data_IF_055424511628
#
_entry.id   IF_055424511628
#
_cell.length_a   1.000
_cell.length_b   1.000
_cell.length_c   1.000
_cell.angle_alpha   90.00
_cell.angle_beta   90.00
_cell.angle_gamma   90.00
#
_symmetry.space_group_name_H-M   'P 1'
#
loop_
_entity.id
_entity.type
_entity.pdbx_description
1 polymer ?
#
# COMPACT_ATOMS: atom_id res chain seq x y z
N UNK A 1 1.22 14.45 25.19
CA UNK A 1 0.08 13.29 24.44
C UNK A 1 0.76 12.55 24.14
N UNK A 2 1.67 11.41 24.72
CA UNK A 2 3.22 10.62 24.08
C UNK A 2 2.50 9.18 24.17
N UNK A 3 1.33 8.95 25.42
CA UNK A 3 1.76 7.61 25.99
C UNK A 3 0.74 6.66 24.85
N UNK A 4 0.00 7.11 23.71
CA UNK A 4 -1.05 6.16 23.34
C UNK A 4 -0.84 5.43 22.56
N UNK A 5 1.02 5.14 22.55
CA UNK A 5 1.15 4.07 21.09
C UNK A 5 2.82 3.41 21.79
N UNK A 6 2.09 2.98 23.49
CA UNK A 6 3.69 1.95 24.07
C UNK A 6 2.83 1.13 24.38
N UNK A 7 2.33 0.32 23.60
CA UNK A 7 1.04 -1.07 24.11
C UNK A 7 1.91 -2.48 24.42
N UNK A 8 3.40 -2.44 23.61
CA UNK A 8 4.40 -3.45 23.85
C UNK A 8 5.87 -3.55 24.65
N UNK A 9 5.51 -2.36 25.03
CA UNK A 9 6.64 -2.03 26.27
C UNK A 9 8.06 -1.29 25.25
N UNK A 10 8.03 -0.94 23.98
CA UNK A 10 8.81 -0.57 23.07
C UNK A 10 8.26 0.38 22.09
N UNK A 11 8.65 1.34 21.89
CA UNK A 11 7.80 2.33 21.13
C UNK A 11 7.95 2.08 19.61
N UNK A 12 9.19 1.31 19.64
CA UNK A 12 9.32 1.10 17.86
C UNK A 12 8.74 -0.34 17.27
N UNK A 13 8.51 -1.16 18.40
CA UNK A 13 7.54 -2.10 18.50
C UNK A 13 6.24 -2.41 18.00
N UNK A 14 5.25 -1.11 18.80
CA UNK A 14 4.30 -0.52 18.95
C UNK A 14 4.04 0.62 17.14
N UNK A 15 4.77 1.03 16.94
CA UNK A 15 4.89 1.78 15.55
C UNK A 15 4.99 0.71 14.62
N UNK A 16 5.66 -0.29 14.85
CA UNK A 16 5.83 -1.43 13.80
C UNK A 16 4.07 -2.27 13.33
N UNK A 17 3.66 -2.34 15.01
CA UNK A 17 2.33 -3.28 14.71
C UNK A 17 0.94 -2.17 14.07
N UNK A 18 1.66 -0.78 14.12
CA UNK A 18 0.51 0.08 14.38
C UNK A 18 0.60 0.22 12.17
N UNK A 19 2.13 -0.22 12.31
CA UNK A 19 2.00 -0.41 10.42
C UNK A 19 1.88 -1.41 9.48
N UNK A 20 1.99 -2.46 10.47
CA UNK A 20 1.40 -3.86 9.85
C UNK A 20 -0.20 -3.77 9.99
N UNK A 21 -0.84 -2.95 10.84
CA UNK A 21 -1.85 -3.03 11.27
C UNK A 21 -2.62 -2.18 9.94
N UNK A 22 -2.24 -0.96 9.76
CA UNK A 22 -2.56 -0.35 8.18
C UNK A 22 -2.39 -0.80 7.12
N UNK A 23 -1.12 -1.41 7.03
CA UNK A 23 -1.02 -2.29 5.65
C UNK A 23 -2.27 -3.14 5.38
N UNK A 24 -2.63 -4.10 6.33
CA UNK A 24 -3.50 -5.35 6.48
C UNK A 24 -4.62 -4.60 5.89
N UNK A 25 -4.87 -3.27 6.70
CA UNK A 25 -6.19 -2.47 6.23
C UNK A 25 -6.06 -2.17 4.75
N UNK A 26 -5.15 -1.93 3.92
CA UNK A 26 -5.16 -1.07 2.93
C UNK A 26 -4.89 -2.41 1.46
N UNK A 27 -4.43 -3.76 2.17
CA UNK A 27 -4.33 -4.72 1.56
C UNK A 27 -6.11 -5.33 1.63
N UNK A 28 -6.60 -5.32 2.52
CA UNK A 28 -7.89 -6.14 2.92
C UNK A 28 -8.83 -5.01 1.80
N UNK A 29 -9.04 -3.57 2.06
CA UNK A 29 -9.69 -2.78 0.90
C UNK A 29 -9.07 -3.00 -0.66
N UNK A 30 -8.47 -3.08 -0.95
CA UNK A 30 -7.72 -3.52 -2.35
C UNK A 30 -8.22 -4.59 -2.98
N UNK A 31 -7.95 -6.02 -1.90
CA UNK A 31 -8.84 -6.94 -2.41
C UNK A 31 -10.67 -6.92 -2.71
N UNK A 32 -11.01 -6.30 -1.73
CA UNK A 32 -12.64 -5.82 -1.80
C UNK A 32 -12.45 -5.27 -2.89
N UNK A 33 -11.91 -4.31 -3.68
CA UNK A 33 -11.84 -3.83 -4.96
C UNK A 33 -11.53 -4.36 -5.87
N UNK A 34 -10.93 -5.38 -5.91
CA UNK A 34 -10.14 -6.23 -6.81
C UNK A 34 -11.60 -7.23 -7.44
N UNK A 35 -11.77 -7.60 -6.01
CA UNK A 35 -13.15 -8.82 -6.39
C UNK A 35 -14.63 -7.93 -6.84
N UNK A 36 -14.61 -6.76 -6.52
CA UNK A 36 -15.69 -5.97 -6.74
C UNK A 36 -15.51 -5.51 -8.53
N UNK A 37 -14.45 -5.49 -8.83
CA UNK A 37 -14.10 -5.61 -10.47
C UNK A 37 -14.06 -6.19 -11.16
N UNK A 38 -13.91 -7.85 -10.41
CA UNK A 38 -14.25 -9.02 -10.95
C UNK A 38 -15.62 -9.41 -11.71
N UNK A 39 -16.41 -9.05 -10.58
CA UNK A 39 -17.50 -9.03 -10.10
C UNK A 39 -18.40 -8.17 -11.29
N UNK A 40 -18.03 -7.12 -11.42
CA UNK A 40 -18.94 -6.27 -12.37
C UNK A 40 -18.61 -6.52 -13.83
N UNK A 41 -17.71 -6.79 -14.14
CA UNK A 41 -16.64 -7.84 -15.33
C UNK A 41 -17.70 -9.03 -15.68
N UNK A 42 -17.54 -9.70 -14.79
CA UNK A 42 -18.26 -10.72 -15.25
C UNK A 42 -19.99 -10.71 -15.66
N UNK A 43 -20.51 -9.46 -14.64
CA UNK A 43 -22.11 -9.56 -14.91
C UNK A 43 -22.13 -8.12 -16.13
N UNK A 44 -20.70 -7.93 -16.94
CA UNK A 44 -20.99 -6.95 -18.14
C UNK A 44 -20.97 -8.26 -18.91
N UNK A 45 -20.41 -9.59 -18.48
CA UNK A 45 -20.43 -10.82 -20.04
C UNK A 45 -18.35 -10.19 -20.55
N UNK A 46 -17.84 -9.34 -20.23
CA UNK A 46 -16.33 -8.92 -20.34
C UNK A 46 -15.19 -10.06 -19.77
N UNK A 47 -15.81 -10.48 -18.78
CA UNK A 47 -14.78 -11.75 -17.88
C UNK A 47 -15.76 -12.84 -17.65
N UNK A 48 -15.11 -14.06 -17.56
CA UNK A 48 -15.87 -15.46 -17.18
C UNK A 48 -15.16 -15.21 -15.73
N UNK A 49 -16.39 -16.02 -14.64
CA UNK A 49 -15.99 -16.66 -12.89
C UNK A 49 -14.82 -17.22 -13.26
N UNK A 50 -13.91 -16.11 -12.30
CA UNK A 50 -12.38 -16.92 -12.05
C UNK A 50 -11.71 -16.88 -12.86
N UNK A 51 -11.81 -16.20 -13.78
CA UNK A 51 -10.56 -15.92 -14.82
C UNK A 51 -9.41 -15.37 -14.87
N UNK A 52 -9.90 -14.47 -13.76
CA UNK A 52 -8.83 -13.31 -13.06
C UNK A 52 -7.75 -14.06 -12.49
N UNK A 53 -7.90 -15.46 -11.91
CA UNK A 53 -7.43 -16.07 -10.76
C UNK A 53 -6.89 -16.95 -11.86
N UNK A 54 -6.96 -17.14 -12.98
CA UNK A 54 -5.86 -17.72 -14.07
C UNK A 54 -4.84 -16.89 -14.76
N UNK A 55 -5.12 -15.45 -14.71
CA UNK A 55 -4.32 -14.65 -15.43
C UNK A 55 -2.97 -14.57 -15.38
N UNK A 56 -2.45 -15.01 -16.79
CA UNK A 56 -0.68 -14.96 -17.12
C UNK A 56 -0.25 -14.24 -17.79
N UNK A 57 0.62 -12.97 -17.16
CA UNK A 57 1.29 -12.04 -17.77
C UNK A 57 1.34 -12.26 -19.14
N UNK A 58 2.03 -11.96 -20.25
CA UNK A 58 2.81 -11.80 -21.04
C UNK A 58 4.22 -11.34 -20.16
N UNK A 59 5.36 -11.60 -21.30
CA UNK A 59 6.68 -10.95 -20.57
C UNK A 59 6.31 -9.26 -20.64
N UNK A 60 5.81 -8.83 -21.34
CA UNK A 60 6.30 -6.95 -21.38
C UNK A 60 5.27 -6.75 -19.71
N UNK A 61 4.00 -7.74 -20.09
CA UNK A 61 3.39 -7.05 -18.51
C UNK A 61 3.78 -7.58 -17.77
N UNK A 62 4.62 -8.96 -17.57
CA UNK A 62 5.39 -9.19 -16.34
C UNK A 62 6.31 -7.89 -15.79
N UNK A 63 6.99 -7.69 -17.04
CA UNK A 63 8.27 -6.52 -17.02
C UNK A 63 7.10 -5.32 -16.09
N UNK A 64 5.90 -5.04 -16.75
CA UNK A 64 5.40 -3.79 -16.02
C UNK A 64 5.25 -3.95 -14.68
N UNK A 65 4.33 -4.96 -14.34
CA UNK A 65 4.17 -5.54 -12.95
C UNK A 65 5.49 -5.50 -11.73
N UNK A 66 6.86 -5.70 -12.69
CA UNK A 66 7.90 -6.19 -11.49
C UNK A 66 8.14 -4.69 -11.40
N UNK A 67 8.22 -4.13 -12.07
CA UNK A 67 8.50 -2.46 -12.22
C UNK A 67 8.04 -1.89 -10.87
N UNK A 68 6.41 -2.05 -11.17
CA UNK A 68 5.79 -1.83 -9.93
C UNK A 68 5.96 -1.76 -8.64
N UNK A 69 5.99 -3.39 -8.50
CA UNK A 69 6.44 -4.54 -7.12
C UNK A 69 7.52 -3.88 -6.80
N UNK A 70 8.55 -3.53 -7.35
CA UNK A 70 10.05 -2.73 -7.13
C UNK A 70 9.78 -1.44 -6.34
N UNK A 71 9.14 -0.32 -6.98
CA UNK A 71 8.62 0.90 -7.01
C UNK A 71 7.95 0.75 -5.51
N UNK A 72 6.95 0.02 -5.23
CA UNK A 72 6.58 -0.10 -4.17
C UNK A 72 7.59 -0.27 -3.13
N UNK A 73 8.27 -1.70 -3.06
CA UNK A 73 9.27 -2.04 -2.27
C UNK A 73 10.08 -1.11 -1.70
N UNK A 74 10.43 -0.41 -2.84
CA UNK A 74 11.44 0.71 -2.46
C UNK A 74 11.05 1.83 -1.99
N UNK A 75 9.64 2.09 -1.97
CA UNK A 75 9.21 2.94 -1.30
C UNK A 75 8.86 2.61 0.40
N UNK A 76 8.47 0.83 0.56
CA UNK A 76 8.57 0.66 2.05
C UNK A 76 9.73 0.50 2.71
N UNK A 77 10.77 0.20 2.00
CA UNK A 77 12.34 0.00 2.45
C UNK A 77 12.35 1.32 2.78
N UNK A 78 12.16 2.51 2.24
CA UNK A 78 12.64 4.12 2.34
C UNK A 78 11.49 4.22 4.16
N UNK A 79 10.17 3.90 4.10
CA UNK A 79 9.83 3.88 5.32
C UNK A 79 10.44 3.93 6.41
N UNK A 80 11.11 2.54 6.20
CA UNK A 80 11.78 1.41 7.32
C UNK A 80 12.89 1.89 7.59
N UNK A 81 13.74 2.68 6.71
CA UNK A 81 15.19 3.65 6.60
C UNK A 81 15.36 4.58 7.30
N UNK A 82 14.05 5.36 6.54
CA UNK A 82 13.67 6.76 7.36
C UNK A 82 14.18 7.01 8.73
N UNK A 83 14.98 7.64 9.47
CA UNK A 83 14.86 8.14 10.66
C UNK A 83 14.45 9.21 11.10
N UNK A 84 13.03 9.18 11.02
CA UNK A 84 11.86 10.48 11.37
C UNK A 84 10.94 10.00 12.41
N UNK A 85 10.07 10.67 13.18
CA UNK A 85 9.42 10.52 14.44
C UNK A 85 7.80 9.65 13.67
N UNK A 86 7.66 9.08 14.31
CA UNK A 86 6.68 8.02 14.16
C UNK A 86 4.85 8.40 13.63
N UNK A 87 5.06 9.45 14.50
CA UNK A 87 3.52 10.10 14.08
C UNK A 87 3.53 10.37 13.02
N UNK A 88 3.89 10.77 11.97
CA UNK A 88 3.72 11.25 10.29
C UNK A 88 4.93 10.37 9.23
N UNK A 89 4.49 9.08 8.63
CA UNK A 89 5.39 8.81 7.80
C UNK A 89 4.73 9.86 6.70
N UNK A 90 6.30 10.24 5.77
CA UNK A 90 6.05 10.87 4.56
C UNK A 90 5.25 12.70 4.84
N UNK A 91 5.65 13.04 6.07
CA UNK A 91 5.28 14.51 6.64
C UNK A 91 6.09 15.53 5.60
N UNK A 92 7.10 15.07 5.41
CA UNK A 92 8.02 16.07 4.45
C UNK A 92 7.74 16.28 3.23
N UNK A 93 6.94 14.91 2.66
CA UNK A 93 6.38 15.05 1.39
C UNK A 93 5.24 15.31 0.78
N UNK A 94 4.21 15.36 2.11
CA UNK A 94 3.00 16.14 2.10
C UNK A 94 3.70 17.43 1.69
N UNK A 95 4.29 17.94 3.20
CA UNK A 95 4.38 19.45 3.20
C UNK A 95 5.32 19.82 1.52
N UNK A 96 5.99 19.26 0.88
CA UNK A 96 6.40 19.52 -0.41
C UNK A 96 5.64 19.44 -1.31
N UNK A 97 4.72 18.59 -1.31
CA UNK A 97 3.78 18.16 -2.42
C UNK A 97 2.39 19.44 -2.14
N UNK A 98 2.34 19.86 -1.06
CA UNK A 98 1.06 20.87 -0.99
C UNK A 98 2.38 22.41 -1.20
N UNK A 99 3.33 22.64 -0.97
CA UNK A 99 3.96 24.17 -1.68
C UNK A 99 4.16 24.30 -2.68
N UNK A 100 4.48 23.12 -3.55
CA UNK A 100 4.75 22.64 -5.17
C UNK A 100 3.18 23.32 -5.53
N UNK A 101 2.14 22.98 -4.80
CA UNK A 101 0.80 23.38 -5.45
C UNK A 101 0.39 24.81 -5.55
N UNK A 102 1.03 25.45 -4.05
CA UNK A 102 0.51 26.82 -3.94
C UNK A 102 1.69 28.03 -4.10
N UNK A 103 3.17 27.45 -5.27
CA UNK A 103 3.62 28.32 -5.77
C UNK A 103 2.66 28.21 -7.47
#
# INVERSE_FOLDING_TARGET
MADEFDYLGDRRISKLLDLVLQLATEVHVGRQRTRALEQLLVRSGTLTAGELDGFRATADEADTLDRERDAYTRRLVRIITESGPAEHPLREQWEDALATKAG
#
